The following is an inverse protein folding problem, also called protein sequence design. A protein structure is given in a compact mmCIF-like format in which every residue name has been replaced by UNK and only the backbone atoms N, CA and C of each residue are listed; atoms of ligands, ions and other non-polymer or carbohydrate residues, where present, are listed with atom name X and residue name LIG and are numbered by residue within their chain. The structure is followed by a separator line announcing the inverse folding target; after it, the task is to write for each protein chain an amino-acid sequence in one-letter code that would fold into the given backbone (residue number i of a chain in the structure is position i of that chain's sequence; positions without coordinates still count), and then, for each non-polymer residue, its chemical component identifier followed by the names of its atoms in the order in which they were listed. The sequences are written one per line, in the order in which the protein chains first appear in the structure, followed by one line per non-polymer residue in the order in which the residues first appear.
data_IF_990116862993
#
_entry.id   IF_990116862993
#
_cell.length_a   1.000
_cell.length_b   1.000
_cell.length_c   1.000
_cell.angle_alpha   90.00
_cell.angle_beta   90.00
_cell.angle_gamma   90.00
#
_symmetry.space_group_name_H-M   'P 1'
#
loop_
_entity.id
_entity.type
_entity.pdbx_description
1 polymer ?
#
# COMPACT_ATOMS: atom_id res chain seq x y z
N UNK A 1 1.69 -2.14 -24.70
CA UNK A 1 2.83 -2.81 -23.82
C UNK A 1 2.78 -4.25 -23.12
N UNK A 2 4.12 -5.13 -22.66
CA UNK A 2 4.06 -5.86 -22.03
C UNK A 2 4.24 -5.41 -20.43
N UNK A 3 3.75 -6.42 -19.31
CA UNK A 3 3.86 -5.12 -18.35
C UNK A 3 3.91 -6.79 -17.42
N UNK A 4 4.69 -6.88 -16.48
CA UNK A 4 4.98 -8.36 -15.18
C UNK A 4 4.39 -7.45 -14.25
N UNK A 5 3.82 -8.85 -13.13
CA UNK A 5 3.53 -8.30 -12.12
C UNK A 5 4.06 -9.54 -11.29
N UNK A 6 4.91 -9.17 -10.38
CA UNK A 6 5.71 -10.16 -9.72
C UNK A 6 4.50 -10.48 -8.19
N UNK A 7 4.09 -12.05 -8.16
CA UNK A 7 3.09 -12.46 -7.23
C UNK A 7 2.05 -12.65 -8.24
N UNK A 8 0.89 -13.07 -7.32
CA UNK A 8 -0.43 -13.17 -7.94
C UNK A 8 -1.19 -12.50 -6.25
N UNK A 9 -0.80 -11.35 -5.64
CA UNK A 9 -1.56 -10.45 -4.78
C UNK A 9 -2.49 -9.85 -5.11
N UNK A 10 -2.85 -9.41 -4.65
CA UNK A 10 -4.13 -8.20 -4.68
C UNK A 10 -3.85 -6.68 -5.26
N UNK A 11 -3.11 -6.23 -5.10
CA UNK A 11 -3.06 -4.88 -5.53
C UNK A 11 -2.45 -5.25 -7.35
N UNK A 12 -1.33 -5.90 -6.73
CA UNK A 12 -0.61 -6.42 -8.38
C UNK A 12 -1.66 -6.97 -9.20
N UNK A 13 -2.46 -8.16 -9.12
CA UNK A 13 -3.01 -8.17 -10.00
C UNK A 13 -4.44 -7.49 -10.00
N UNK A 14 -4.82 -6.55 -9.14
CA UNK A 14 -5.61 -5.02 -9.67
C UNK A 14 -5.47 -4.52 -10.37
N UNK A 15 -4.11 -4.18 -10.31
CA UNK A 15 -3.49 -3.45 -11.51
C UNK A 15 -3.36 -4.02 -12.82
N UNK A 16 -2.89 -5.33 -13.12
CA UNK A 16 -2.97 -6.16 -14.07
C UNK A 16 -4.21 -6.03 -14.96
N UNK A 17 -5.21 -6.07 -13.76
CA UNK A 17 -6.55 -6.29 -14.94
C UNK A 17 -6.81 -4.59 -15.23
N UNK A 18 -6.42 -3.94 -14.47
CA UNK A 18 -6.55 -2.57 -15.26
C UNK A 18 -5.97 -2.32 -16.73
N UNK A 19 -4.79 -2.86 -16.46
CA UNK A 19 -4.11 -2.76 -18.03
C UNK A 19 -4.06 -3.58 -18.67
N UNK A 20 -5.11 -5.06 -18.52
CA UNK A 20 -5.16 -5.86 -19.69
C UNK A 20 -6.50 -5.33 -19.99
N UNK A 21 -7.64 -4.36 -19.81
CA UNK A 21 -8.67 -3.97 -19.89
C UNK A 21 -8.08 -2.43 -20.57
N UNK A 22 -7.21 -1.74 -20.48
CA UNK A 22 -6.56 -1.22 -21.72
C UNK A 22 -5.97 -1.51 -22.60
N UNK A 23 -6.17 -2.90 -22.98
CA UNK A 23 -4.75 -3.03 -23.91
C UNK A 23 -3.88 -3.50 -24.04
N UNK A 24 -2.91 -3.50 -22.45
CA UNK A 24 -1.86 -4.21 -22.62
C UNK A 24 -2.13 -5.78 -21.91
N UNK A 25 -0.65 -6.26 -22.52
CA UNK A 25 -0.69 -7.48 -22.27
C UNK A 25 0.25 -7.77 -20.72
N UNK A 26 -0.65 -8.33 -19.93
CA UNK A 26 -0.14 -8.72 -19.01
C UNK A 26 0.20 -9.97 -18.13
N UNK A 27 1.39 -10.59 -17.25
CA UNK A 27 2.03 -11.66 -17.10
C UNK A 27 2.03 -11.36 -15.23
N UNK A 28 2.15 -12.88 -14.84
CA UNK A 28 2.23 -12.71 -13.50
C UNK A 28 3.92 -13.63 -13.49
N UNK A 29 4.32 -12.98 -12.65
CA UNK A 29 5.72 -13.69 -12.17
C UNK A 29 5.91 -14.41 -11.07
N UNK A 30 5.58 -15.95 -10.96
CA UNK A 30 5.28 -16.60 -9.95
C UNK A 30 6.28 -17.40 -9.58
N UNK A 31 6.33 -17.86 -8.03
CA UNK A 31 7.39 -18.88 -7.64
C UNK A 31 6.72 -20.19 -8.19
N UNK A 32 8.69 -21.18 -8.70
CA UNK A 32 7.84 -21.99 -9.50
C UNK A 32 6.77 -23.38 -8.97
N UNK A 33 6.71 -23.18 -7.23
CA UNK A 33 6.10 -24.06 -6.84
C UNK A 33 4.56 -23.75 -6.65
N UNK A 34 4.54 -22.48 -7.39
CA UNK A 34 2.99 -21.77 -7.75
C UNK A 34 2.49 -21.57 -8.82
N UNK A 35 3.19 -21.67 -9.63
CA UNK A 35 2.91 -22.08 -11.65
C UNK A 35 1.96 -22.85 -11.65
N UNK A 36 2.24 -24.61 -11.23
CA UNK A 36 1.11 -25.40 -11.57
C UNK A 36 -0.40 -25.46 -11.02
N UNK A 37 -0.28 -24.23 -9.60
CA UNK A 37 -1.77 -24.31 -8.86
C UNK A 37 -2.35 -22.60 -9.77
N UNK A 38 -1.37 -22.23 -10.04
CA UNK A 38 -1.98 -20.69 -10.96
C UNK A 38 -3.52 -20.56 -11.55
N UNK A 39 -4.40 -20.09 -11.43
CA UNK A 39 -5.50 -20.17 -12.00
C UNK A 39 -5.36 -19.81 -13.51
N UNK A 40 -6.03 -20.21 -14.31
CA UNK A 40 -6.17 -19.25 -16.06
C UNK A 40 -7.27 -18.18 -15.78
N UNK A 41 -7.97 -18.19 -15.47
CA UNK A 41 -9.05 -16.54 -15.19
C UNK A 41 -9.28 -16.74 -13.55
N UNK A 42 -9.40 -14.92 -13.00
CA UNK A 42 -9.88 -14.49 -11.57
C UNK A 42 -11.61 -13.97 -11.98
N UNK A 43 -12.44 -14.45 -11.27
CA UNK A 43 -13.46 -13.46 -11.33
C UNK A 43 -13.11 -12.00 -10.38
N UNK A 44 -13.51 -10.76 -10.69
CA UNK A 44 -13.22 -9.75 -10.80
C UNK A 44 -14.54 -9.04 -10.27
N UNK A 45 -14.70 -8.85 -8.92
CA UNK A 45 -15.43 -7.49 -8.34
C UNK A 45 -15.15 -6.38 -8.20
N UNK A 46 -14.92 -5.63 -8.94
CA UNK A 46 -14.58 -4.14 -8.78
C UNK A 46 -15.62 -2.92 -8.31
N UNK A 47 -15.20 -2.13 -6.99
CA UNK A 47 -15.91 -0.80 -7.49
C UNK A 47 -14.55 0.14 -7.88
N UNK A 48 -14.81 0.29 -9.26
CA UNK A 48 -14.14 1.44 -9.61
C UNK A 48 -14.38 2.72 -9.22
N UNK A 49 -13.29 3.39 -8.51
CA UNK A 49 -13.48 4.84 -9.20
C UNK A 49 -13.20 5.79 -9.31
N UNK A 50 -12.05 5.42 -10.76
CA UNK A 50 -11.47 5.88 -11.86
C UNK A 50 -12.10 7.55 -12.71
N UNK A 51 -13.74 6.87 -13.17
CA UNK A 51 -14.15 7.55 -13.46
C UNK A 51 -15.98 7.78 -12.77
N UNK A 52 -15.72 7.25 -11.51
CA UNK A 52 -16.85 7.91 -10.72
C UNK A 52 -16.22 7.99 -9.10
N UNK A 53 -15.82 9.24 -8.61
CA UNK A 53 -15.31 9.36 -7.06
C UNK A 53 -16.03 8.21 -6.06
N UNK A 54 -17.63 8.46 -6.67
CA UNK A 54 -18.68 7.30 -5.65
C UNK A 54 -18.12 6.09 -5.91
N UNK A 55 -17.30 5.84 -6.82
CA UNK A 55 -17.55 4.22 -7.14
C UNK A 55 -18.78 3.59 -8.07
N UNK A 56 -17.93 2.78 -8.76
CA UNK A 56 -19.24 1.86 -9.58
C UNK A 56 -18.69 0.77 -9.82
N UNK A 57 -19.74 -0.39 -9.42
CA UNK A 57 -19.74 -1.55 -9.29
C UNK A 57 -19.33 -2.12 -10.70
N UNK A 58 -18.60 -3.26 -11.24
CA UNK A 58 -18.49 -3.71 -11.88
C UNK A 58 -17.74 -5.71 -11.82
N UNK A 59 -18.62 -6.09 -12.80
CA UNK A 59 -18.34 -7.72 -12.35
C UNK A 59 -17.46 -8.07 -13.61
N UNK A 60 -16.31 -8.80 -13.68
CA UNK A 60 -15.39 -9.01 -14.89
C UNK A 60 -14.81 -10.16 -14.49
N UNK A 61 -14.03 -10.29 -15.27
CA UNK A 61 -13.03 -11.64 -15.39
C UNK A 61 -11.19 -11.02 -16.23
N UNK A 62 -10.39 -11.50 -15.58
CA UNK A 62 -9.32 -11.46 -15.40
C UNK A 62 -8.64 -12.65 -15.99
N UNK A 63 -7.84 -12.78 -17.17
CA UNK A 63 -6.86 -13.99 -17.83
C UNK A 63 -5.43 -13.31 -17.09
N UNK A 64 -5.44 -14.79 -16.93
CA UNK A 64 -3.92 -15.21 -16.24
C UNK A 64 -3.14 -15.32 -16.98
N UNK A 65 -1.88 -14.75 -17.62
CA UNK A 65 -0.83 -15.30 -18.30
C UNK A 65 0.59 -15.14 -17.19
N UNK A 66 1.50 -16.32 -17.40
CA UNK A 66 2.14 -16.39 -16.71
C UNK A 66 3.81 -15.84 -17.57
N UNK A 67 4.36 -15.18 -17.20
CA UNK A 67 6.17 -14.87 -17.53
C UNK A 67 6.92 -16.17 -17.30
N UNK A 68 7.84 -16.15 -18.45
CA UNK A 68 8.86 -17.14 -19.07
C UNK A 68 10.22 -16.70 -18.54
N UNK A 69 10.72 -17.64 -18.31
CA UNK A 69 12.19 -17.32 -17.91
C UNK A 69 13.09 -16.64 -19.28
N UNK A 70 13.77 -15.68 -18.71
CA UNK A 70 14.25 -14.52 -19.98
C UNK A 70 13.43 -13.79 -20.71
N UNK A 71 12.11 -13.49 -20.08
CA UNK A 71 11.13 -12.51 -20.62
C UNK A 71 11.79 -11.11 -20.42
N UNK A 72 11.35 -10.55 -21.23
CA UNK A 72 11.15 -9.07 -21.13
C UNK A 72 10.50 -8.29 -20.90
N UNK A 73 9.71 -7.27 -20.52
CA UNK A 73 8.94 -6.83 -20.12
C UNK A 73 8.92 -4.76 -20.15
N UNK A 74 7.92 -4.58 -20.58
CA UNK A 74 7.84 -2.78 -20.94
C UNK A 74 8.45 -2.49 -19.06
N UNK A 75 7.69 -2.86 -18.37
CA UNK A 75 7.49 -2.39 -16.89
C UNK A 75 7.43 -3.85 -16.36
N UNK A 76 7.98 -3.96 -14.66
CA UNK A 76 7.70 -5.38 -14.16
C UNK A 76 7.70 -4.35 -12.51
N UNK A 77 6.01 -4.67 -12.24
CA UNK A 77 5.11 -4.06 -10.89
C UNK A 77 5.96 -4.76 -9.71
N UNK A 78 6.32 -4.66 -8.84
CA UNK A 78 6.55 -4.94 -7.63
C UNK A 78 6.22 -4.97 -6.61
N UNK A 79 4.72 -5.68 -6.05
CA UNK A 79 3.68 -5.32 -4.96
C UNK A 79 3.96 -6.86 -4.24
N UNK A 80 5.28 -6.26 -2.89
CA UNK A 80 4.83 -7.47 -2.12
C UNK A 80 4.48 -6.72 -0.78
N UNK A 81 4.79 -7.32 0.40
CA UNK A 81 4.61 -6.99 1.71
C UNK A 81 6.24 -6.35 1.66
N UNK A 82 5.43 -5.55 3.15
CA UNK A 82 6.64 -5.02 4.01
C UNK A 82 8.10 -5.80 4.17
N UNK A 83 8.99 -5.44 4.20
CA UNK A 83 11.01 -5.97 4.23
C UNK A 83 11.09 -7.32 3.01
N UNK A 84 10.03 -7.72 2.02
CA UNK A 84 10.43 -8.55 1.23
C UNK A 84 10.69 -8.27 -0.10
N UNK A 85 11.07 -6.79 -0.27
CA UNK A 85 11.37 -6.54 -1.50
C UNK A 85 12.82 -6.94 -2.08
N UNK A 86 14.14 -7.60 -0.95
CA UNK A 86 15.03 -8.35 -1.50
C UNK A 86 15.12 -9.62 -1.87
N UNK A 87 13.86 -10.29 -1.36
CA UNK A 87 13.56 -11.59 -2.44
C UNK A 87 13.01 -11.50 -3.53
N UNK A 88 12.04 -10.61 -3.21
CA UNK A 88 11.23 -10.38 -4.93
C UNK A 88 12.56 -9.94 -5.82
N UNK A 89 13.25 -9.16 -6.09
CA UNK A 89 14.29 -8.93 -6.66
C UNK A 89 15.51 -9.95 -6.86
N UNK A 90 15.32 -11.20 -5.68
CA UNK A 90 16.14 -12.58 -6.20
C UNK A 90 15.05 -13.39 -7.13
N UNK A 91 13.96 -13.66 -7.32
CA UNK A 91 13.32 -14.05 -7.70
C UNK A 91 13.03 -13.17 -9.24
N UNK A 92 13.58 -11.96 -9.33
CA UNK A 92 13.02 -11.81 -10.87
C UNK A 92 14.96 -12.03 -11.46
N UNK A 93 15.94 -11.93 -11.00
CA UNK A 93 17.24 -12.13 -11.07
C UNK A 93 17.42 -13.89 -11.37
N UNK A 94 17.04 -14.78 -10.64
CA UNK A 94 16.94 -16.46 -10.90
C UNK A 94 16.71 -17.00 -11.68
N UNK A 95 14.92 -15.95 -12.46
CA UNK A 95 14.95 -16.37 -13.92
C UNK A 95 14.99 -15.49 -14.92
N UNK A 96 16.08 -14.75 -15.00
CA UNK A 96 16.54 -13.88 -16.34
C UNK A 96 15.63 -13.10 -16.98
N UNK A 97 14.58 -12.63 -15.92
CA UNK A 97 13.29 -11.58 -16.48
C UNK A 97 13.95 -10.29 -16.13
N UNK A 98 13.78 -9.40 -17.69
CA UNK A 98 14.06 -7.97 -17.14
C UNK A 98 13.49 -7.26 -17.41
N UNK A 99 13.46 -5.59 -17.57
CA UNK A 99 12.55 -4.61 -17.74
C UNK A 99 12.89 -3.67 -16.69
N UNK A 100 12.45 -1.96 -16.72
CA UNK A 100 12.46 -1.50 -15.42
C UNK A 100 11.37 -1.73 -14.38
N UNK A 101 11.68 -1.72 -12.74
CA UNK A 101 11.00 -1.92 -12.29
C UNK A 101 10.00 -0.93 -10.97
N UNK A 102 9.18 -1.40 -11.18
CA UNK A 102 7.45 -0.41 -10.82
C UNK A 102 7.39 -0.69 -9.04
N UNK A 103 7.96 -0.04 -7.89
CA UNK A 103 7.82 -0.16 -6.84
C UNK A 103 6.55 0.01 -5.45
N UNK A 104 5.41 -0.99 -5.77
CA UNK A 104 4.78 -0.85 -5.15
C UNK A 104 4.69 -1.28 -3.61
N UNK A 105 5.74 -1.34 -3.02
CA UNK A 105 5.90 -1.47 -1.76
C UNK A 105 5.88 -0.45 -0.84
N UNK A 106 5.51 -1.04 0.75
CA UNK A 106 5.64 -0.22 1.74
C UNK A 106 6.80 -0.19 2.51
N UNK A 107 7.68 0.46 2.45
CA UNK A 107 9.36 0.14 3.14
C UNK A 107 9.71 1.55 4.01
N UNK A 108 10.47 0.95 5.06
CA UNK A 108 10.99 2.02 6.44
C UNK A 108 12.16 2.25 5.85
N UNK A 109 12.95 1.42 4.85
CA UNK A 109 14.06 1.98 4.34
C UNK A 109 14.54 3.35 4.18
N UNK A 110 15.59 3.78 4.09
CA UNK A 110 15.76 4.98 3.40
C UNK A 110 16.25 4.31 2.06
N UNK A 111 16.69 5.31 0.67
CA UNK A 111 16.74 5.46 -0.51
C UNK A 111 17.72 4.36 -0.72
N UNK A 112 18.88 4.90 -0.13
CA UNK A 112 20.03 4.43 -0.30
C UNK A 112 20.15 2.77 -0.19
N UNK A 113 19.44 2.43 1.06
CA UNK A 113 18.88 1.02 1.21
C UNK A 113 18.42 0.35 -0.17
N UNK A 114 17.50 0.96 -0.38
CA UNK A 114 16.79 0.51 -1.28
C UNK A 114 17.60 0.24 -2.43
N UNK A 115 18.36 1.30 -2.63
CA UNK A 115 19.27 1.08 -4.07
C UNK A 115 20.37 -0.01 -3.81
N UNK A 116 20.64 0.16 -2.62
CA UNK A 116 21.86 -1.01 -2.73
C UNK A 116 21.07 -2.64 -3.09
N UNK A 117 19.57 -2.81 -2.66
CA UNK A 117 18.55 -4.01 -2.55
C UNK A 117 18.67 -4.17 -4.62
N UNK A 118 17.97 -3.00 -5.51
CA UNK A 118 17.91 -3.00 -6.38
C UNK A 118 19.58 -2.94 -7.29
N UNK A 119 20.36 -2.68 -6.97
CA UNK A 119 21.44 -2.33 -7.74
C UNK A 119 21.58 -1.85 -8.99
N UNK A 120 21.98 -2.45 -9.74
CA UNK A 120 21.84 -1.00 -11.17
C UNK A 120 20.50 -1.25 -12.08
N UNK A 121 19.23 -1.49 -11.96
CA UNK A 121 18.13 -1.90 -11.95
C UNK A 121 17.24 -0.52 -12.01
N UNK A 122 17.06 -0.44 -13.20
CA UNK A 122 15.93 1.02 -13.36
C UNK A 122 14.81 0.55 -12.93
N UNK A 123 14.21 2.13 -11.96
CA UNK A 123 13.38 1.85 -10.62
C UNK A 123 12.85 3.11 -10.96
N UNK A 124 11.30 3.29 -10.60
CA UNK A 124 10.31 4.08 -9.97
C UNK A 124 9.76 3.77 -8.77
N UNK A 125 9.77 4.27 -7.51
CA UNK A 125 9.13 4.50 -6.38
C UNK A 125 7.45 4.76 -6.53
N UNK A 126 6.37 4.12 -6.23
CA UNK A 126 5.05 4.59 -6.80
C UNK A 126 4.04 3.63 -5.59
N UNK A 127 2.91 4.44 -5.09
CA UNK A 127 2.33 3.65 -4.07
C UNK A 127 0.57 3.73 -4.57
N UNK A 128 0.44 2.49 -4.75
CA UNK A 128 -1.18 2.27 -5.54
C UNK A 128 -2.13 2.39 -4.55
N UNK A 129 -3.30 3.08 -4.87
CA UNK A 129 -4.62 3.67 -4.54
C UNK A 129 -5.74 2.49 -4.49
N UNK A 130 -5.27 1.37 -4.66
CA UNK A 130 -6.03 -0.19 -5.03
C UNK A 130 -5.76 -0.62 -3.46
N UNK A 131 -6.98 -1.85 -2.86
CA UNK A 131 -7.07 -2.34 -1.78
C UNK A 131 -7.50 -4.13 -2.33
N UNK A 132 -8.03 -4.74 -1.81
CA UNK A 132 -8.68 -5.86 -1.45
C UNK A 132 -8.85 -7.10 -1.29
N UNK A 133 -9.46 -8.28 -1.48
CA UNK A 133 -8.81 -9.57 -1.39
C UNK A 133 -9.27 -10.50 -2.38
N UNK A 134 -8.23 -11.37 -2.08
CA UNK A 134 -8.58 -12.53 -3.20
C UNK A 134 -8.91 -14.12 -1.99
N UNK A 135 -10.38 -14.38 -2.92
CA UNK A 135 -10.64 -15.89 -1.93
C UNK A 135 -11.30 -16.54 -3.30
N UNK A 136 -10.67 -17.65 -3.06
CA UNK A 136 -11.52 -19.18 -3.89
C UNK A 136 -11.30 -18.42 -5.49
N UNK A 137 -10.79 -18.03 -6.11
CA UNK A 137 -10.27 -17.10 -7.71
C UNK A 137 -11.55 -16.13 -7.63
N UNK A 138 -11.80 -15.81 -6.73
CA UNK A 138 -12.43 -14.39 -6.98
C UNK A 138 -11.89 -13.39 -6.33
N UNK A 139 -11.39 -12.13 -7.30
CA UNK A 139 -10.87 -10.83 -6.87
C UNK A 139 -11.76 -9.82 -6.18
N UNK A 140 -11.67 -9.19 -5.12
CA UNK A 140 -12.84 -8.46 -4.67
C UNK A 140 -12.03 -7.36 -4.25
N UNK A 141 -11.87 -6.07 -5.09
CA UNK A 141 -11.03 -4.81 -5.13
C UNK A 141 -11.56 -3.64 -5.19
N UNK A 142 -11.36 -2.55 -4.52
CA UNK A 142 -10.88 -1.36 -5.24
C UNK A 142 -10.14 -0.43 -5.71
N UNK A 143 -10.40 -0.27 -6.74
CA UNK A 143 -9.19 1.05 -7.48
C UNK A 143 -10.02 2.82 -7.90
N UNK A 144 -8.79 3.49 -7.45
CA UNK A 144 -9.13 4.42 -7.01
C UNK A 144 -8.41 5.27 -8.46
N UNK A 145 -8.99 6.21 -8.59
CA UNK A 145 -8.28 7.44 -9.81
C UNK A 145 -7.36 7.78 -9.95
N UNK A 146 -6.41 7.50 -8.62
CA UNK A 146 -4.98 8.15 -9.31
C UNK A 146 -4.33 7.18 -8.62
N UNK A 147 -2.82 7.57 -8.51
CA UNK A 147 -1.45 6.80 -7.42
C UNK A 147 -0.61 7.63 -7.32
N UNK A 148 0.24 7.60 -6.04
CA UNK A 148 1.15 8.53 -5.96
C UNK A 148 2.25 7.94 -6.90
N UNK A 149 2.95 9.10 -7.64
CA UNK A 149 4.31 8.19 -8.46
C UNK A 149 5.61 9.48 -7.80
N UNK A 150 6.56 8.93 -7.75
CA UNK A 150 7.87 9.66 -7.63
C UNK A 150 7.94 10.31 -9.24
N UNK A 151 8.31 11.62 -9.06
CA UNK A 151 8.95 12.72 -9.80
C UNK A 151 9.62 11.86 -11.04
N UNK A 152 9.68 12.26 -12.13
CA UNK A 152 10.54 12.05 -13.02
C UNK A 152 12.11 12.38 -12.99
N UNK A 153 11.92 13.63 -12.35
CA UNK A 153 13.46 14.23 -11.98
C UNK A 153 14.22 13.11 -11.30
N UNK A 154 13.65 12.61 -10.35
CA UNK A 154 13.89 11.68 -8.90
C UNK A 154 14.26 10.32 -9.35
N UNK A 155 13.23 9.54 -10.48
CA UNK A 155 13.08 8.41 -10.62
C UNK A 155 14.16 8.11 -11.32
N UNK A 156 14.87 6.96 -11.43
CA UNK A 156 16.41 5.89 -12.03
C UNK A 156 15.30 5.17 -13.13
N UNK A 157 14.94 5.66 -13.88
CA UNK A 157 14.20 5.26 -15.03
C UNK A 157 13.98 6.03 -16.03
N UNK A 158 14.71 5.09 -17.15
CA UNK A 158 15.12 5.85 -18.46
C UNK A 158 13.81 6.59 -19.75
N UNK A 159 12.59 5.73 -19.58
CA UNK A 159 11.03 6.15 -20.44
C UNK A 159 10.28 6.64 -19.31
N UNK A 160 10.71 7.38 -18.56
CA UNK A 160 9.78 7.61 -17.40
C UNK A 160 7.90 8.40 -17.89
N UNK A 161 8.42 8.72 -19.41
CA UNK A 161 6.49 8.87 -20.65
C UNK A 161 6.04 7.90 -20.97
N UNK A 162 6.53 6.80 -20.77
CA UNK A 162 6.22 5.17 -21.40
C UNK A 162 5.59 4.84 -20.26
N UNK A 163 5.89 5.17 -18.90
CA UNK A 163 5.14 5.06 -17.45
C UNK A 163 3.80 5.80 -17.35
N UNK A 164 4.05 7.29 -17.52
CA UNK A 164 2.70 8.43 -17.77
C UNK A 164 1.73 7.59 -18.36
N UNK A 165 2.46 7.45 -19.86
CA UNK A 165 1.29 7.13 -21.00
C UNK A 165 0.86 5.56 -20.63
N UNK A 166 1.14 4.61 -19.67
CA UNK A 166 0.57 3.54 -19.57
C UNK A 166 -0.43 3.26 -18.60
N UNK A 167 -0.27 4.90 -17.92
CA UNK A 167 -0.99 4.73 -16.28
C UNK A 167 -2.14 5.64 -16.65
N UNK A 168 -2.12 6.76 -17.58
CA UNK A 168 -3.02 7.32 -18.33
C UNK A 168 -4.05 6.60 -19.13
N UNK A 169 -3.69 5.70 -19.94
CA UNK A 169 -4.54 4.85 -20.80
C UNK A 169 -5.07 3.65 -19.67
N UNK A 170 -4.78 3.58 -18.69
CA UNK A 170 -5.71 3.20 -17.56
C UNK A 170 -6.65 3.89 -17.11
N UNK A 171 -7.04 5.24 -16.89
CA UNK A 171 -7.48 6.26 -16.75
C UNK A 171 -6.72 6.02 -15.06
N UNK A 172 -5.58 6.49 -14.67
CA UNK A 172 -5.26 6.11 -13.26
C UNK A 172 -4.52 7.57 -13.47
N UNK A 173 -4.53 8.54 -12.79
CA UNK A 173 -3.92 10.15 -12.26
C UNK A 173 -2.45 9.49 -11.83
N UNK A 174 -1.44 10.49 -12.21
CA UNK A 174 -0.48 10.47 -11.27
C UNK A 174 -0.68 11.83 -10.22
N UNK A 175 -0.19 11.48 -8.83
CA UNK A 175 0.12 12.59 -8.00
C UNK A 175 1.49 12.56 -7.51
N UNK A 176 1.99 13.51 -7.57
CA UNK A 176 3.63 13.41 -7.24
C UNK A 176 3.80 14.66 -5.73
N UNK A 177 4.11 13.84 -4.84
CA UNK A 177 4.54 14.44 -3.59
C UNK A 177 6.21 14.85 -3.64
N UNK A 178 6.72 15.96 -2.90
CA UNK A 178 7.59 16.16 -2.39
C UNK A 178 9.06 15.72 -2.59
N UNK A 179 8.44 14.18 -1.96
CA UNK A 179 9.57 13.01 -1.61
C UNK A 179 8.48 11.76 -1.86
N UNK A 180 8.97 10.76 -2.72
CA UNK A 180 8.10 9.74 -2.53
C UNK A 180 8.52 8.68 -0.93
N UNK A 181 9.52 8.67 -0.76
CA UNK A 181 10.21 7.74 0.36
C UNK A 181 9.75 8.27 1.62
N UNK A 182 9.71 9.97 1.69
CA UNK A 182 9.27 10.33 3.16
C UNK A 182 7.54 10.61 3.12
N UNK A 183 6.86 10.27 1.70
CA UNK A 183 5.40 10.13 1.64
C UNK A 183 4.84 8.84 2.43
N UNK A 184 5.83 7.80 1.74
CA UNK A 184 5.52 6.45 2.23
C UNK A 184 5.49 6.36 3.85
N UNK A 185 6.97 7.17 3.98
CA UNK A 185 6.72 6.95 5.99
C UNK A 185 6.14 7.47 6.50
N UNK A 186 5.13 8.59 5.90
CA UNK A 186 4.39 9.70 6.39
C UNK A 186 3.12 8.62 6.56
N UNK A 187 2.87 7.68 5.69
CA UNK A 187 1.70 7.04 5.53
C UNK A 187 1.47 5.72 6.50
N UNK A 188 2.48 5.23 6.30
CA UNK A 188 2.96 4.43 7.50
C UNK A 188 2.70 4.96 8.33
N UNK A 189 2.91 6.01 9.14
CA UNK A 189 3.16 6.33 10.37
C UNK A 189 1.40 6.78 10.83
N UNK A 190 0.49 7.47 9.74
CA UNK A 190 -0.85 7.52 9.52
C UNK A 190 -1.06 6.22 9.94
N UNK A 191 -0.96 5.52 9.30
CA UNK A 191 -1.72 3.95 9.54
C UNK A 191 -1.38 3.29 10.67
N UNK A 192 -0.17 3.91 11.59
CA UNK A 192 0.38 3.28 12.46
C UNK A 192 -0.48 3.77 13.24
N UNK A 193 -0.69 5.08 14.00
CA UNK A 193 -2.13 5.40 14.70
C UNK A 193 -3.55 5.45 14.44
N UNK A 194 -3.36 5.16 13.29
CA UNK A 194 -5.05 4.42 12.92
C UNK A 194 -5.25 2.65 13.18
N UNK A 195 -4.04 2.14 13.14
CA UNK A 195 -4.10 0.69 13.34
C UNK A 195 -4.04 0.63 14.78
N UNK A 196 -3.02 0.92 15.80
CA UNK A 196 -3.00 1.36 16.99
C UNK A 196 -4.65 1.68 18.23
N UNK A 197 -4.92 2.06 17.23
CA UNK A 197 -5.95 3.31 18.17
C UNK A 197 -7.32 1.98 17.95
N UNK A 198 -7.42 1.55 16.82
CA UNK A 198 -8.52 0.45 16.14
C UNK A 198 -8.25 -0.87 17.41
N UNK A 199 -7.05 -1.31 17.47
CA UNK A 199 -7.05 -2.40 17.90
C UNK A 199 -5.97 -2.30 19.54
N UNK A 200 -6.71 -0.90 20.07
CA UNK A 200 -6.50 -0.29 21.29
C UNK A 200 -6.87 -1.34 22.62
N UNK A 201 -7.59 -1.91 22.40
CA UNK A 201 -7.79 -3.48 23.29
C UNK A 201 -6.87 -4.30 23.55
N UNK A 202 -5.90 -4.92 22.40
CA UNK A 202 -4.86 -4.92 22.60
C UNK A 202 -5.20 -6.34 21.09
N UNK A 203 -6.25 -6.53 20.73
CA UNK A 203 -6.50 -7.67 19.68
C UNK A 203 -7.15 -7.02 18.11
N UNK A 204 -6.24 -7.82 17.73
CA UNK A 204 -6.01 -7.80 16.10
C UNK A 204 -6.12 -8.63 14.74
N UNK A 205 -7.24 -9.68 15.76
CA UNK A 205 -7.65 -10.55 15.09
C UNK A 205 -8.37 -10.57 13.87
N UNK A 206 -9.18 -9.37 14.01
CA UNK A 206 -10.13 -9.13 12.37
C UNK A 206 -9.65 -7.70 13.00
N UNK A 207 -8.88 -7.61 11.40
CA UNK A 207 -9.06 -5.94 10.66
C UNK A 207 -9.95 -5.49 10.33
N UNK A 208 -10.96 -6.19 10.21
CA UNK A 208 -11.58 -5.42 9.15
C UNK A 208 -13.20 -5.32 10.36
N UNK A 209 -13.44 -5.82 11.19
CA UNK A 209 -14.30 -5.58 12.07
C UNK A 209 -13.75 -4.22 12.45
N UNK A 210 -12.59 -4.14 13.45
CA UNK A 210 -11.84 -2.70 13.89
C UNK A 210 -11.91 -1.63 13.28
N UNK A 211 -11.64 -1.41 11.52
CA UNK A 211 -11.69 -1.12 10.57
C UNK A 211 -13.18 -0.32 10.97
N UNK A 212 -14.28 -1.00 10.60
CA UNK A 212 -15.82 -0.87 10.66
C UNK A 212 -15.80 0.24 11.87
N UNK A 213 -15.71 -0.57 13.17
CA UNK A 213 -15.67 -0.29 13.99
C UNK A 213 -15.24 1.08 14.87
N UNK A 214 -13.98 1.43 14.13
CA UNK A 214 -13.53 2.86 14.73
C UNK A 214 -14.21 3.77 13.41
N UNK A 215 -14.12 3.84 12.23
CA UNK A 215 -15.27 4.37 11.50
C UNK A 215 -16.33 4.71 11.73
N UNK A 216 -16.64 3.99 12.52
CA UNK A 216 -18.75 4.18 12.93
C UNK A 216 -18.42 5.15 14.18
N UNK A 217 -17.11 5.43 15.41
CA UNK A 217 -17.46 5.99 16.23
C UNK A 217 -16.52 7.35 15.99
N UNK A 218 -17.32 8.30 16.06
CA UNK A 218 -16.49 9.66 16.31
C UNK A 218 -15.47 9.75 17.55
N UNK A 219 -15.68 9.79 18.38
CA UNK A 219 -14.57 9.48 20.21
C UNK A 219 -13.42 8.52 19.48
N UNK A 220 -13.41 7.38 19.25
CA UNK A 220 -12.37 6.35 18.38
C UNK A 220 -11.78 7.38 17.61
N UNK A 221 -12.36 7.79 16.12
CA UNK A 221 -11.32 8.52 15.47
C UNK A 221 -10.55 10.00 16.23
N UNK A 222 -11.36 10.57 17.06
CA UNK A 222 -10.49 11.55 17.93
C UNK A 222 -9.42 10.90 18.30
N UNK A 223 -9.45 9.91 19.10
CA UNK A 223 -8.25 9.61 19.46
C UNK A 223 -7.41 8.77 18.30
N UNK A 224 -7.78 8.22 17.12
CA UNK A 224 -6.69 7.86 16.00
C UNK A 224 -5.87 9.45 16.06
N UNK A 225 -6.70 10.26 15.47
CA UNK A 225 -5.79 11.94 15.21
C UNK A 225 -4.91 12.38 16.42
N UNK A 226 -5.44 11.75 17.67
CA UNK A 226 -4.32 12.40 18.25
C UNK A 226 -2.93 11.04 18.25
N UNK A 227 -3.14 9.86 18.25
CA UNK A 227 -2.45 8.80 17.97
C UNK A 227 -1.65 9.27 16.70
N UNK A 228 -1.96 9.55 15.76
CA UNK A 228 -1.30 10.27 14.33
C UNK A 228 -0.10 11.48 14.51
N UNK A 229 -0.75 12.12 15.16
CA UNK A 229 0.06 13.43 15.89
C UNK A 229 1.25 12.86 16.94
N UNK A 230 1.12 11.52 17.38
CA UNK A 230 2.35 11.27 17.85
C UNK A 230 3.62 10.40 16.60
N UNK A 231 2.72 9.88 15.97
CA UNK A 231 3.27 8.73 14.89
C UNK A 231 4.13 9.67 14.16
N UNK A 232 3.56 10.67 13.20
CA UNK A 232 4.47 11.44 12.76
C UNK A 232 5.77 12.29 12.86
N UNK A 233 5.62 12.44 14.30
CA UNK A 233 6.78 13.22 15.00
C UNK A 233 7.99 12.13 14.60
N UNK A 234 7.77 10.92 14.33
CA UNK A 234 8.81 9.86 14.01
C UNK A 234 9.43 9.77 12.66
N UNK A 235 9.17 10.42 11.25
CA UNK A 235 9.20 11.05 11.12
C UNK A 235 9.61 12.50 10.26
N UNK A 236 9.10 13.29 11.14
CA UNK A 236 9.79 14.32 11.56
C UNK A 236 11.38 14.06 12.08
N UNK A 237 11.33 13.39 13.54
CA UNK A 237 12.56 12.86 13.77
C UNK A 237 13.51 12.10 12.81
N UNK A 238 13.05 11.65 11.62
CA UNK A 238 14.21 10.78 10.61
C UNK A 238 14.39 12.06 9.59
N UNK A 239 14.00 13.35 9.87
CA UNK A 239 14.49 14.80 9.05
C UNK A 239 13.52 15.31 7.68
N UNK A 240 12.34 14.01 8.02
CA UNK A 240 11.51 14.81 6.84
C UNK A 240 10.81 16.26 7.12
N UNK A 241 11.00 17.30 6.19
CA UNK A 241 10.13 18.30 6.72
C UNK A 241 8.42 18.36 6.32
N UNK A 242 7.49 18.09 7.61
CA UNK A 242 6.34 17.65 7.18
C UNK A 242 5.56 18.99 6.70
N UNK A 243 6.23 20.41 6.71
CA UNK A 243 5.35 21.58 6.12
C UNK A 243 5.32 21.35 4.35
N UNK A 244 5.91 20.39 4.12
CA UNK A 244 5.89 20.34 2.62
C UNK A 244 5.09 18.75 2.22
N UNK A 245 4.37 18.73 3.27
CA UNK A 245 3.01 17.77 2.95
C UNK A 245 1.77 17.91 3.80
N UNK A 246 1.32 19.02 3.68
CA UNK A 246 0.86 19.77 3.78
C UNK A 246 -1.01 18.85 3.86
N UNK A 247 -1.07 18.62 2.19
CA UNK A 247 -2.40 17.78 2.10
C UNK A 247 -2.55 16.89 2.80
N UNK A 248 -1.79 15.91 3.21
CA UNK A 248 -2.05 14.41 4.01
C UNK A 248 -2.01 15.53 5.29
N UNK A 249 -1.63 15.66 6.11
CA UNK A 249 -1.39 16.47 7.51
C UNK A 249 -1.82 17.45 7.78
N UNK A 250 -3.01 18.40 6.88
CA UNK A 250 -4.14 19.22 7.01
C UNK A 250 -5.00 18.43 7.86
N UNK A 251 -5.75 17.14 7.51
CA UNK A 251 -6.77 16.70 8.11
C UNK A 251 -6.76 16.78 9.87
N UNK A 252 -5.18 16.07 9.88
CA UNK A 252 -4.35 15.85 11.59
C UNK A 252 -4.30 16.72 12.20
N UNK A 253 -4.53 18.54 11.64
CA UNK A 253 -3.95 19.41 12.66
C UNK A 253 -4.86 20.33 13.04
N UNK A 254 -6.02 20.12 12.26
CA UNK A 254 -7.55 20.70 12.87
C UNK A 254 -7.56 19.98 14.24
N UNK A 255 -8.68 20.96 15.20
CA UNK A 255 -9.31 19.80 16.69
C UNK A 255 -9.47 18.91 16.53
N UNK A 256 -8.97 17.71 17.36
CA UNK A 256 -9.22 16.18 16.67
C UNK A 256 -10.47 16.05 17.11
N UNK A 257 -11.33 16.54 18.01
CA UNK A 257 -12.74 16.13 18.13
C UNK A 257 -13.61 16.53 16.84
N UNK A 258 -13.06 17.60 16.20
CA UNK A 258 -13.75 18.17 14.69
C UNK A 258 -13.22 17.52 13.77
N UNK A 259 -11.91 16.99 13.73
CA UNK A 259 -11.42 16.03 12.55
C UNK A 259 -12.03 14.73 12.99
N UNK A 260 -12.70 13.92 14.17
CA UNK A 260 -12.89 12.54 14.49
C UNK A 260 -14.03 12.80 13.61
N UNK A 261 -15.33 13.51 14.14
CA UNK A 261 -16.68 13.97 13.55
C UNK A 261 -16.67 13.77 11.83
N UNK A 262 -15.43 14.94 11.23
CA UNK A 262 -15.71 14.79 9.77
C UNK A 262 -15.18 13.66 9.16
N UNK A 263 -14.34 12.91 9.91
CA UNK A 263 -13.74 11.70 9.67
C UNK A 263 -15.03 10.40 9.26
N UNK A 264 -15.82 10.60 10.44
CA UNK A 264 -16.69 9.73 10.47
C UNK A 264 -17.95 10.36 9.37
N UNK A 265 -18.37 11.41 9.20
CA UNK A 265 -19.03 11.61 7.86
C UNK A 265 -18.74 11.44 6.90
N UNK A 266 -17.27 11.54 6.64
CA UNK A 266 -16.71 11.38 5.03
C UNK A 266 -16.56 9.45 4.70
N UNK A 267 -16.35 8.80 6.16
CA UNK A 267 -17.01 7.38 5.74
C UNK A 267 -17.89 6.87 5.62
N UNK A 268 -18.81 7.34 6.63
CA UNK A 268 -20.44 7.11 6.25
C UNK A 268 -20.86 7.63 4.74
N UNK A 269 -20.04 8.54 3.74
CA UNK A 269 -20.57 9.21 2.85
C UNK A 269 -19.78 8.86 1.16
N UNK A 270 -18.57 7.74 1.23
CA UNK A 270 -18.02 7.76 1.19
C UNK A 270 -17.88 6.07 0.57
N UNK A 271 -18.35 5.34 -0.41
CA UNK A 271 -18.16 3.79 -0.28
C UNK A 271 -16.83 3.42 -0.95
N UNK A 272 -16.08 4.26 -1.74
CA UNK A 272 -14.84 3.83 -1.94
C UNK A 272 -13.61 3.94 -0.44
N UNK A 273 -13.74 4.96 -0.07
CA UNK A 273 -13.04 4.95 1.19
C UNK A 273 -13.40 4.74 2.36
N UNK A 274 -14.56 4.04 2.58
CA UNK A 274 -14.87 2.53 3.61
C UNK A 274 -14.30 1.56 3.58
N UNK A 275 -14.82 0.95 1.74
CA UNK A 275 -14.17 -0.17 1.63
C UNK A 275 -12.54 -0.43 1.55
N UNK A 276 -12.12 0.68 1.29
CA UNK A 276 -10.66 0.35 1.02
C UNK A 276 -10.20 0.08 2.42
N UNK A 277 -10.58 0.74 3.47
CA UNK A 277 -10.30 0.03 5.05
C UNK A 277 -10.66 -0.43 5.65
N UNK A 278 -11.82 -1.15 4.98
CA UNK A 278 -11.92 -2.74 5.72
C UNK A 278 -11.54 -4.03 4.93
N UNK A 279 -10.73 -3.68 3.56
CA UNK A 279 -10.33 -4.65 2.59
C UNK A 279 -8.85 -5.45 2.83
N UNK A 280 -8.21 -4.58 3.51
CA UNK A 280 -6.82 -4.99 4.65
C UNK A 280 -6.88 -5.98 5.21
N UNK A 281 -6.72 -7.27 5.31
CA UNK A 281 -6.39 -8.58 6.10
C UNK A 281 -5.62 -9.13 6.97
N UNK A 282 -4.75 -8.35 6.09
CA UNK A 282 -3.35 -9.49 6.46
C UNK A 282 -2.48 -8.30 7.54
N UNK A 283 -2.61 -8.95 8.53
CA UNK A 283 -2.12 -8.95 10.48
C UNK A 283 -0.75 -8.33 9.93
N UNK A 284 0.03 -9.32 9.52
CA UNK A 284 1.53 -8.99 9.32
C UNK A 284 2.18 -8.00 8.65
N UNK A 285 1.69 -7.32 7.36
CA UNK A 285 1.86 -6.07 6.53
C UNK A 285 1.36 -4.91 7.42
N UNK A 286 -0.09 -4.99 7.53
CA UNK A 286 0.10 -4.20 8.79
C UNK A 286 0.39 -4.01 10.00
N UNK A 287 1.00 -4.72 10.43
CA UNK A 287 2.16 -4.96 12.29
C UNK A 287 3.23 -4.15 11.64
N UNK A 288 3.97 -4.79 10.16
CA UNK A 288 4.86 -3.97 10.38
C UNK A 288 5.41 -2.92 9.92
N UNK A 289 4.25 -2.00 8.99
CA UNK A 289 4.39 -0.43 9.30
C UNK A 289 4.33 0.27 11.04
N UNK A 290 3.24 -0.98 11.79
CA UNK A 290 3.32 -0.10 13.49
C UNK A 290 4.72 -0.42 13.94
N UNK A 291 5.30 -1.53 13.72
CA UNK A 291 6.45 -2.19 14.28
C UNK A 291 7.44 -1.74 13.84
N UNK A 292 7.69 -0.75 12.26
CA UNK A 292 8.86 0.12 12.10
C UNK A 292 8.96 1.46 12.87
N UNK A 293 7.56 1.89 13.38
CA UNK A 293 7.66 3.46 13.59
C UNK A 293 7.46 3.11 15.31
N UNK A 294 7.33 2.40 15.50
CA UNK A 294 7.19 1.99 17.46
C UNK A 294 9.37 2.19 17.10
N UNK A 295 9.25 0.75 16.73
CA UNK A 295 10.91 0.74 17.22
C UNK A 295 11.93 2.19 16.98
N UNK A 296 11.75 2.61 15.13
CA UNK A 296 12.19 3.85 14.96
C UNK A 296 12.10 5.06 16.47
N UNK A 297 10.90 5.18 16.74
CA UNK A 297 10.46 6.07 17.76
C UNK A 297 10.77 5.73 19.39
N UNK A 298 11.17 4.52 19.69
CA UNK A 298 11.84 4.12 20.74
C UNK A 298 13.32 4.26 20.71
N UNK A 299 13.61 4.05 19.59
CA UNK A 299 14.86 4.63 19.01
C UNK A 299 15.53 5.51 19.42
N UNK A 300 15.14 6.66 18.85
CA UNK A 300 14.89 8.39 18.77
C UNK A 300 14.93 8.63 20.68
N UNK A 301 14.19 7.78 21.35
CA UNK A 301 13.81 8.10 22.60
C UNK A 301 12.47 8.97 22.23
N UNK A 302 11.73 9.17 22.01
CA UNK A 302 10.29 10.26 21.54
C UNK A 302 8.93 9.63 22.64
N UNK A 303 8.59 10.75 22.85
CA UNK A 303 7.48 10.90 23.69
C UNK A 303 6.23 10.61 22.97
N UNK A 304 5.60 9.25 23.18
CA UNK A 304 4.11 8.78 22.33
C UNK A 304 3.71 7.90 22.81
N UNK A 305 3.23 8.79 24.19
CA UNK A 305 2.45 7.38 25.39
C UNK A 305 1.29 7.06 24.53
N UNK A 306 -0.08 7.60 24.14
CA UNK A 306 -0.91 7.02 23.56
C UNK A 306 -0.23 5.77 22.65
N UNK A 307 0.23 6.00 21.52
CA UNK A 307 0.62 5.28 20.63
C UNK A 307 1.88 3.97 21.02
N UNK A 308 2.60 4.00 21.84
CA UNK A 308 3.01 3.04 22.79
C UNK A 308 2.26 2.19 23.91
N UNK A 309 1.53 3.22 24.59
CA UNK A 309 0.67 2.30 24.98
C UNK A 309 -0.34 1.07 24.26
N UNK A 310 -0.93 1.56 22.86
CA UNK A 310 -1.47 0.99 22.37
C UNK A 310 -0.92 -0.03 21.67
N UNK A 311 0.17 -0.32 21.29
CA UNK A 311 1.18 -0.94 21.04
C UNK A 311 2.09 -2.39 21.78
N UNK A 312 1.93 -1.64 22.92
CA UNK A 312 2.41 -2.24 24.24
C UNK A 312 1.30 -3.33 24.71
N UNK A 313 0.00 -2.96 24.21
CA UNK A 313 -1.16 -3.88 24.49
C UNK A 313 -1.25 -5.08 23.81
N UNK A 314 -0.83 -4.49 21.98
CA UNK A 314 -1.29 -5.53 21.17
C UNK A 314 0.12 -6.53 21.19
N UNK A 315 1.32 -6.16 21.26
CA UNK A 315 2.28 -7.33 21.62
C UNK A 315 2.14 -7.92 22.45
N UNK A 316 1.81 -7.76 23.49
CA UNK A 316 0.91 -8.52 25.15
C UNK A 316 0.55 -9.67 24.59
N UNK A 317 -0.78 -9.36 23.60
CA UNK A 317 -1.83 -10.22 22.69
C UNK A 317 -1.19 -11.25 22.53
N UNK A 318 0.06 -10.79 21.09
CA UNK A 318 0.68 -11.58 20.12
C UNK A 318 1.45 -12.37 20.87
N UNK A 319 2.22 -12.22 21.85
CA UNK A 319 3.25 -12.49 21.99
C UNK A 319 2.81 -14.12 22.68
N UNK A 320 1.74 -14.22 22.97
CA UNK A 320 0.90 -15.34 23.32
C UNK A 320 0.28 -16.66 21.98
N UNK A 321 0.59 -16.06 20.70
CA UNK A 321 0.60 -16.05 19.55
C UNK A 321 1.77 -15.75 18.69
N UNK A 322 2.72 -16.71 18.21
CA UNK A 322 3.80 -16.55 17.82
C UNK A 322 3.48 -16.00 16.23
N UNK A 323 3.85 -14.99 16.00
CA UNK A 323 3.83 -14.32 14.45
C UNK A 323 4.79 -14.89 13.66
N UNK A 324 4.18 -15.78 12.63
CA UNK A 324 5.45 -16.19 11.40
C UNK A 324 5.89 -15.68 10.95
#
# INVERSE_FOLDING_TARGET
MRIAILGSGVIGTTYAYAFQKAGHETYHILREEKIAAAPAKITVHLLDGRCNPKGEEKDDEYRVSLAEAGDTFDFIIISVAGGKLSDAIKTIKSRDIKGPLILFCNFWNERKQVEEILGDSEYVTAFPTAGGHIQDGKLNCVLFDHIMLESGSKARISDYAALVSLLNSADIKQEIPHDMFEWIWIHMAINAGVTSTAAREGVIDDPNRLARELMGDSKALTIAVRAIRETVKVVEARGADLRLYKNELLPYRIPAGIAGIAMKKLFAGNELTSRIMTLHNDVNDIMYGCKCVYDEGKKRGLELPLFYGNMERIFTNLDGRKLV
#
